data_IF_511373332251
#
_entry.id   IF_511373332251
#
_cell.length_a   1.000
_cell.length_b   1.000
_cell.length_c   1.000
_cell.angle_alpha   90.00
_cell.angle_beta   90.00
_cell.angle_gamma   90.00
#
_symmetry.space_group_name_H-M   'P 1'
#
loop_
_entity.id
_entity.type
_entity.pdbx_description
1 polymer ?
#
# COMPACT_ATOMS: atom_id res chain seq x y z
N UNK A 1 -4.44 4.41 -2.66
CA UNK A 1 -4.88 4.67 -1.15
C UNK A 1 -6.50 4.02 -0.99
N UNK A 2 -6.62 4.28 -0.21
CA UNK A 2 -8.19 3.82 -0.27
C UNK A 2 -9.16 4.85 0.18
N UNK A 3 -9.91 5.08 -0.30
CA UNK A 3 -10.88 6.68 -0.50
C UNK A 3 -12.63 6.40 -0.22
N UNK A 4 -12.95 5.13 0.38
CA UNK A 4 -13.76 5.00 0.32
C UNK A 4 -14.60 5.64 1.73
N UNK A 5 -16.06 5.65 2.10
CA UNK A 5 -17.18 5.97 2.78
C UNK A 5 -16.43 5.45 4.14
N UNK A 6 -16.32 4.13 4.20
CA UNK A 6 -15.63 3.60 5.58
C UNK A 6 -14.45 4.67 6.73
N UNK A 7 -13.47 4.89 5.10
CA UNK A 7 -12.87 4.98 5.63
C UNK A 7 -12.76 6.79 6.17
N UNK A 8 -13.69 7.35 6.28
CA UNK A 8 -13.96 8.68 6.70
C UNK A 8 -15.19 8.78 8.22
N UNK A 9 -15.86 7.30 8.31
CA UNK A 9 -16.97 7.67 9.14
C UNK A 9 -16.52 6.90 10.23
N UNK A 10 -15.46 6.18 10.68
CA UNK A 10 -14.86 5.95 11.75
C UNK A 10 -14.68 7.42 13.03
N UNK A 11 -14.68 6.79 13.92
CA UNK A 11 -14.79 6.97 15.26
C UNK A 11 -13.40 7.23 15.30
N UNK A 12 -12.05 6.53 15.27
CA UNK A 12 -11.01 6.64 15.45
C UNK A 12 -10.55 7.99 15.19
N UNK A 13 -9.18 8.02 16.43
CA UNK A 13 -8.47 9.28 15.90
C UNK A 13 -6.89 8.92 16.17
N UNK A 14 -5.96 9.53 15.24
CA UNK A 14 -6.19 9.65 13.64
C UNK A 14 -7.21 9.04 12.79
N UNK A 15 -8.02 9.62 11.83
CA UNK A 15 -9.12 8.99 11.20
C UNK A 15 -8.23 7.97 9.78
N UNK A 16 -8.96 6.86 9.45
CA UNK A 16 -8.06 6.35 8.57
C UNK A 16 -7.88 6.77 7.56
N UNK A 17 -8.74 7.67 7.01
CA UNK A 17 -8.27 8.72 5.49
C UNK A 17 -6.91 9.35 5.83
N UNK A 18 -6.97 9.88 7.12
CA UNK A 18 -5.93 11.12 7.35
C UNK A 18 -4.33 9.87 7.25
N UNK A 19 -4.87 9.02 7.88
CA UNK A 19 -3.69 7.79 7.88
C UNK A 19 -2.99 7.48 6.24
N UNK A 20 -4.37 7.72 5.56
CA UNK A 20 -4.33 6.76 3.99
C UNK A 20 -3.28 7.73 3.24
N UNK A 21 -3.75 9.24 3.25
CA UNK A 21 -3.35 9.73 2.76
C UNK A 21 -1.99 10.58 3.03
N UNK A 22 -1.30 10.22 4.75
CA UNK A 22 -0.05 10.68 5.29
C UNK A 22 0.73 9.93 4.44
N UNK A 23 0.54 8.74 4.36
CA UNK A 23 1.37 7.13 4.09
C UNK A 23 1.78 7.34 2.25
N UNK A 24 0.51 7.98 1.33
CA UNK A 24 0.59 7.87 0.42
C UNK A 24 1.07 8.85 -0.28
N UNK A 25 1.13 9.88 0.68
CA UNK A 25 1.93 11.39 0.26
C UNK A 25 3.54 11.41 0.78
N UNK A 26 3.93 10.57 1.80
CA UNK A 26 4.89 9.83 2.22
C UNK A 26 5.67 9.18 0.94
N UNK A 27 4.91 8.15 0.83
CA UNK A 27 5.58 6.93 -0.02
C UNK A 27 5.69 7.66 -1.62
N UNK A 28 5.11 8.32 -2.07
CA UNK A 28 5.34 8.93 -3.36
C UNK A 28 5.78 10.33 -3.76
N UNK A 29 6.37 10.80 -2.31
CA UNK A 29 7.53 11.41 -2.41
C UNK A 29 9.20 10.95 -2.25
N UNK A 30 9.04 9.68 -1.83
CA UNK A 30 10.46 9.24 -2.05
C UNK A 30 10.53 8.26 -2.77
N UNK A 31 9.39 8.22 -3.85
CA UNK A 31 9.79 7.43 -4.83
C UNK A 31 10.44 8.20 -5.87
N UNK A 32 11.12 7.33 -6.95
CA UNK A 32 11.89 8.01 -8.06
C UNK A 32 11.51 7.21 -10.14
N UNK A 33 11.65 8.09 -10.10
CA UNK A 33 11.30 7.84 -11.85
C UNK A 33 10.02 8.23 -11.95
N UNK A 34 9.35 7.80 -13.16
CA UNK A 34 8.04 7.94 -13.63
C UNK A 34 7.23 8.08 -12.10
N UNK A 35 7.49 7.30 -11.39
CA UNK A 35 6.38 7.12 -9.95
C UNK A 35 6.31 7.81 -9.09
N UNK A 36 7.66 8.98 -9.12
CA UNK A 36 7.80 9.96 -8.62
C UNK A 36 6.59 10.95 -8.12
N UNK A 37 6.26 11.00 -6.91
CA UNK A 37 5.00 11.93 -6.26
C UNK A 37 3.86 11.50 -6.65
N UNK A 38 3.20 10.52 -7.49
CA UNK A 38 2.35 9.72 -7.98
C UNK A 38 1.66 9.08 -6.88
N UNK A 39 0.85 8.84 -6.48
CA UNK A 39 -0.43 8.08 -6.07
C UNK A 39 -1.07 7.21 -6.77
N UNK A 40 -1.83 6.02 -6.48
CA UNK A 40 -2.57 5.42 -7.32
C UNK A 40 -4.45 5.69 -6.59
N UNK A 41 -5.34 6.40 -7.03
CA UNK A 41 -6.58 5.88 -6.88
C UNK A 41 -7.02 4.62 -6.50
N UNK A 42 -7.90 4.20 -5.32
CA UNK A 42 -8.42 3.07 -4.95
C UNK A 42 -10.17 3.07 -5.75
N UNK A 43 -10.15 2.46 -6.99
CA UNK A 43 -11.63 2.61 -7.91
C UNK A 43 -11.56 1.18 -8.76
N UNK A 44 -12.47 1.14 -9.10
CA UNK A 44 -12.70 -0.19 -10.38
C UNK A 44 -11.85 0.42 -11.70
N UNK A 45 -11.71 1.88 -12.04
CA UNK A 45 -10.52 2.84 -12.99
C UNK A 45 -9.17 2.86 -11.99
N UNK A 46 -8.12 2.51 -11.78
CA UNK A 46 -7.46 3.02 -11.24
C UNK A 46 -6.63 4.03 -11.87
N UNK A 47 -6.47 5.28 -11.20
CA UNK A 47 -5.65 6.31 -11.81
C UNK A 47 -4.20 6.71 -11.59
N UNK A 48 -3.28 6.83 -12.29
CA UNK A 48 -2.03 7.11 -11.97
C UNK A 48 -1.75 8.48 -11.54
N UNK A 49 -1.75 9.62 -9.89
CA UNK A 49 -2.54 10.76 -9.82
C UNK A 49 -0.95 11.36 -9.50
N UNK A 50 -0.74 12.46 -10.02
CA UNK A 50 0.45 13.55 -9.95
C UNK A 50 -0.03 14.41 -8.67
N UNK A 51 0.70 13.84 -7.46
CA UNK A 51 0.42 14.86 -5.74
C UNK A 51 0.76 16.44 -6.18
N UNK A 52 -0.10 17.07 -6.02
CA UNK A 52 0.02 18.71 -6.14
C UNK A 52 0.16 19.75 -4.82
N UNK A 53 0.71 20.52 -4.45
CA UNK A 53 0.52 21.12 -3.32
C UNK A 53 1.95 21.65 -3.26
N UNK A 54 1.95 23.01 -2.01
CA UNK A 54 3.32 23.42 -1.35
C UNK A 54 3.46 22.76 -0.57
N UNK A 55 2.64 22.50 0.25
CA UNK A 55 2.55 22.32 1.72
C UNK A 55 1.55 20.62 1.50
N UNK A 56 1.72 19.89 3.23
CA UNK A 56 0.91 19.11 3.36
C UNK A 56 -0.44 19.32 3.45
N UNK A 57 -0.96 20.27 4.03
CA UNK A 57 -2.51 20.79 3.77
C UNK A 57 -3.04 20.93 2.22
N UNK A 58 -2.28 21.15 1.41
CA UNK A 58 -2.27 21.51 -0.01
C UNK A 58 -2.58 19.88 -0.65
N UNK A 59 -1.56 19.61 -0.39
CA UNK A 59 -1.03 18.09 -0.63
C UNK A 59 -2.43 17.22 -0.49
N UNK A 60 -2.87 17.36 0.49
CA UNK A 60 -3.90 16.16 1.08
C UNK A 60 -5.54 16.83 0.53
N UNK A 61 -5.96 18.46 0.28
CA UNK A 61 -6.81 18.78 -0.34
C UNK A 61 -6.86 18.26 -1.71
N UNK A 62 -5.54 18.43 -2.39
CA UNK A 62 -5.83 17.97 -3.65
C UNK A 62 -5.80 16.45 -3.97
N UNK A 63 -5.53 15.40 -2.98
CA UNK A 63 -5.87 13.95 -2.58
C UNK A 63 -7.26 13.75 -2.72
N UNK A 64 -7.72 14.90 -1.93
CA UNK A 64 -9.28 14.28 -1.62
C UNK A 64 -10.46 14.88 -2.67
N UNK A 65 -9.74 15.46 -3.65
CA UNK A 65 -10.69 15.77 -5.13
C UNK A 65 -10.77 14.59 -6.18
N UNK A 66 -9.76 13.14 -5.57
CA UNK A 66 -9.66 12.19 -6.46
C UNK A 66 -10.53 11.12 -5.64
N UNK A 67 -11.21 11.16 -4.55
CA UNK A 67 -12.26 10.36 -3.67
C UNK A 67 -13.09 9.84 -4.26
N UNK A 68 -13.25 8.88 -5.08
CA UNK A 68 -14.46 8.04 -5.09
C UNK A 68 -14.77 6.51 -4.22
N UNK A 69 -15.91 6.57 -3.90
CA UNK A 69 -16.58 5.52 -3.56
C UNK A 69 -16.58 4.44 -4.82
N UNK A 70 -15.79 3.72 -4.53
CA UNK A 70 -15.93 2.25 -5.35
C UNK A 70 -15.11 1.29 -5.15
N UNK A 71 -15.79 0.02 -5.48
CA UNK A 71 -14.67 -1.35 -5.17
C UNK A 71 -13.28 -0.97 -5.79
N UNK A 72 -12.23 -1.90 -5.56
CA UNK A 72 -11.08 -1.95 -5.76
C UNK A 72 -10.70 -2.98 -6.99
N UNK A 73 -10.71 -2.64 -7.65
CA UNK A 73 -9.83 -3.89 -9.25
C UNK A 73 -8.42 -3.45 -8.39
N UNK A 74 -7.77 -4.24 -8.19
CA UNK A 74 -6.62 -4.87 -7.56
C UNK A 74 -5.31 -5.13 -8.95
N UNK A 75 -6.28 -6.32 -9.95
CA UNK A 75 -5.82 -6.47 -11.22
C UNK A 75 -5.53 -5.05 -12.02
N UNK A 76 -6.57 -4.39 -12.37
CA UNK A 76 -6.69 -3.03 -12.88
C UNK A 76 -5.09 -1.97 -12.22
N UNK A 77 -5.35 -2.31 -10.92
CA UNK A 77 -3.79 -1.50 -10.23
C UNK A 77 -2.39 -2.05 -11.03
N UNK A 78 -2.33 -3.58 -10.81
CA UNK A 78 -1.10 -3.81 -11.72
C UNK A 78 -1.27 -3.60 -13.31
N UNK A 79 -1.76 -3.67 -13.74
CA UNK A 79 -2.15 -3.35 -14.98
C UNK A 79 -2.03 -1.68 -15.38
N UNK A 80 -2.23 -0.95 -14.99
CA UNK A 80 -2.19 0.68 -15.02
C UNK A 80 -0.76 0.89 -14.57
N UNK A 81 -0.06 -0.03 -13.64
CA UNK A 81 1.57 0.38 -13.67
C UNK A 81 2.33 -0.04 -14.50
N UNK A 82 2.05 -1.55 -14.85
CA UNK A 82 3.08 -1.93 -16.10
C UNK A 82 2.83 -1.54 -17.32
N UNK A 83 1.65 -0.95 -17.45
CA UNK A 83 1.23 -0.25 -19.07
C UNK A 83 2.03 1.42 -19.02
N UNK A 84 1.96 2.06 -17.46
CA UNK A 84 2.61 3.21 -17.34
C UNK A 84 4.06 3.01 -17.29
N UNK A 85 4.62 1.64 -16.86
CA UNK A 85 6.30 1.64 -17.04
C UNK A 85 6.66 1.20 -18.71
N UNK A 86 5.75 0.32 -19.33
CA UNK A 86 5.82 0.29 -21.04
C UNK A 86 5.65 1.14 -21.68
N UNK A 87 4.78 2.22 -21.85
CA UNK A 87 4.54 3.48 -21.98
C UNK A 87 5.79 4.43 -22.26
N UNK A 88 6.23 4.38 -20.75
CA UNK A 88 7.36 5.41 -20.53
C UNK A 88 8.74 5.13 -21.11
N UNK A 89 8.63 3.21 -21.17
CA UNK A 89 10.03 2.67 -21.58
C UNK A 89 11.20 2.82 -19.79
N UNK A 90 10.09 2.99 -18.95
CA UNK A 90 10.73 2.91 -17.68
C UNK A 90 12.11 1.58 -17.74
N UNK A 91 13.19 1.55 -16.70
CA UNK A 91 14.01 0.77 -16.56
C UNK A 91 13.94 0.21 -15.56
N UNK A 92 14.13 -0.86 -15.33
CA UNK A 92 13.62 -2.18 -14.97
C UNK A 92 13.94 -1.89 -13.43
N UNK A 93 15.16 -1.09 -13.04
CA UNK A 93 16.04 -0.77 -11.50
C UNK A 93 15.09 0.99 -11.43
N UNK A 94 14.44 1.10 -11.57
CA UNK A 94 13.48 2.16 -11.85
C UNK A 94 12.06 2.06 -11.38
N UNK A 95 11.42 0.95 -11.47
CA UNK A 95 10.34 -0.03 -11.28
C UNK A 95 10.36 0.16 -9.42
N UNK A 96 8.88 0.75 -8.89
CA UNK A 96 8.86 0.64 -8.05
C UNK A 96 9.06 -1.01 -7.15
N UNK A 97 9.68 -0.81 -6.30
CA UNK A 97 9.58 -2.39 -5.96
C UNK A 97 8.81 -3.14 -5.18
N UNK A 98 7.77 -1.86 -4.39
CA UNK A 98 6.87 -2.17 -3.43
C UNK A 98 5.39 -1.50 -4.33
N UNK A 99 4.17 -2.12 -3.56
CA UNK A 99 3.25 -1.83 -3.65
C UNK A 99 2.60 -1.52 -2.81
N UNK A 100 2.45 -0.41 -2.19
CA UNK A 100 1.49 -0.13 -0.90
C UNK A 100 0.25 -0.16 -0.91
N UNK A 101 -0.86 -0.94 -0.82
CA UNK A 101 -2.41 -0.43 0.00
C UNK A 101 -3.04 -0.73 0.85
N UNK A 102 -3.22 0.86 1.23
CA UNK A 102 -3.75 1.27 2.21
C UNK A 102 -4.79 1.37 2.31
N UNK A 103 -5.30 0.80 3.11
CA UNK A 103 -7.09 0.71 3.50
C UNK A 103 -7.79 -0.01 4.67
N UNK A 104 -8.53 0.09 5.21
CA UNK A 104 -9.75 -0.44 6.34
C UNK A 104 -9.83 -2.02 5.53
N UNK A 105 -9.53 -2.40 4.70
CA UNK A 105 -9.85 -3.73 4.38
C UNK A 105 -11.29 -4.35 4.13
N UNK A 106 -11.59 -3.53 4.05
CA UNK A 106 -13.10 -4.07 4.11
C UNK A 106 -13.59 -4.22 2.44
N UNK A 107 -13.00 -5.04 1.61
CA UNK A 107 -13.32 -5.27 0.34
C UNK A 107 -14.73 -5.69 -0.06
N UNK A 108 -15.66 -5.32 -0.85
CA UNK A 108 -16.45 -6.08 -1.08
C UNK A 108 -16.45 -7.72 -2.08
N UNK A 109 -17.35 -8.43 -1.18
CA UNK A 109 -17.20 -10.30 -1.59
C UNK A 109 -16.90 -10.26 -3.13
N UNK A 110 -16.72 -9.36 -4.38
CA UNK A 110 -17.14 -9.81 -5.50
C UNK A 110 -16.05 -10.68 -5.95
N UNK A 111 -15.28 -11.44 -5.20
CA UNK A 111 -13.47 -11.85 -5.50
C UNK A 111 -13.19 -12.93 -4.42
N UNK A 112 -14.29 -13.57 -4.36
CA UNK A 112 -13.95 -14.81 -3.14
C UNK A 112 -13.24 -16.15 -3.87
N UNK A 113 -12.74 -16.07 -5.10
CA UNK A 113 -11.53 -17.12 -5.86
C UNK A 113 -10.92 -16.59 -6.42
N UNK A 114 -11.04 -15.21 -6.84
CA UNK A 114 -10.14 -14.68 -7.97
C UNK A 114 -8.38 -14.52 -7.30
N UNK A 115 -7.94 -14.11 -6.55
CA UNK A 115 -7.28 -13.50 -6.10
C UNK A 115 -5.66 -14.13 -6.08
N UNK A 116 -5.65 -15.75 -6.02
CA UNK A 116 -4.13 -16.39 -6.12
C UNK A 116 -4.04 -16.34 -7.66
N UNK A 117 -4.90 -16.67 -8.08
CA UNK A 117 -5.24 -16.64 -10.38
C UNK A 117 -4.76 -14.70 -10.31
N UNK A 118 -5.07 -13.68 -9.54
CA UNK A 118 -4.53 -12.47 -10.16
C UNK A 118 -2.81 -12.32 -10.25
N UNK A 119 -2.76 -12.79 -8.80
CA UNK A 119 -1.25 -12.34 -8.44
C UNK A 119 -0.05 -13.26 -9.18
N UNK A 120 -0.81 -14.11 -9.82
CA UNK A 120 0.22 -15.10 -11.03
C UNK A 120 0.00 -14.57 -12.31
N UNK A 121 -1.32 -14.37 -12.02
CA UNK A 121 -1.12 -13.75 -14.05
C UNK A 121 -0.46 -12.26 -14.00
N UNK A 122 -0.97 -11.51 -12.86
CA UNK A 122 0.15 -10.36 -12.65
C UNK A 122 1.37 -10.77 -12.78
N UNK A 123 1.69 -11.28 -11.92
CA UNK A 123 3.34 -11.59 -12.15
C UNK A 123 3.79 -11.79 -13.75
N UNK A 124 3.01 -12.98 -14.01
CA UNK A 124 3.35 -14.02 -15.74
C UNK A 124 3.47 -12.44 -16.21
N UNK A 125 2.65 -11.68 -16.53
CA UNK A 125 2.26 -10.29 -17.34
C UNK A 125 3.45 -9.60 -17.10
N UNK A 126 3.97 -9.20 -15.79
CA UNK A 126 5.63 -8.60 -15.71
C UNK A 126 6.37 -8.97 -16.05
N UNK A 127 6.74 -10.45 -16.32
CA UNK A 127 8.11 -10.88 -16.66
C UNK A 127 7.93 -11.09 -18.21
N UNK A 128 6.93 -11.17 -18.87
CA UNK A 128 6.56 -11.30 -20.75
C UNK A 128 6.91 -9.90 -20.88
N UNK A 129 7.24 -8.60 -20.37
CA UNK A 129 7.52 -7.68 -20.59
C UNK A 129 8.88 -6.92 -19.78
N UNK A 130 9.37 -7.80 -19.37
CA UNK A 130 11.08 -7.84 -19.09
C UNK A 130 11.08 -6.65 -17.03
N UNK A 131 9.88 -6.75 -16.86
CA UNK A 131 9.97 -6.67 -15.63
C UNK A 131 9.02 -6.86 -14.05
N UNK A 132 10.05 -7.34 -12.84
CA UNK A 132 9.42 -7.67 -11.95
C UNK A 132 8.24 -7.46 -11.33
N UNK A 133 6.89 -7.91 -10.68
CA UNK A 133 6.15 -7.42 -10.11
C UNK A 133 6.31 -6.90 -8.81
N UNK A 134 5.97 -5.79 -8.23
CA UNK A 134 6.47 -5.37 -7.29
C UNK A 134 5.86 -6.01 -6.22
N UNK A 135 6.41 -5.90 -4.87
CA UNK A 135 6.08 -6.74 -3.93
C UNK A 135 4.99 -5.94 -3.33
N UNK A 136 3.57 -6.51 -2.76
CA UNK A 136 2.24 -5.99 -2.57
C UNK A 136 2.55 -5.82 -0.80
N UNK A 137 2.86 -4.66 -0.12
CA UNK A 137 2.04 -4.65 1.07
C UNK A 137 0.81 -4.04 1.24
N UNK A 138 -0.19 -5.05 1.86
CA UNK A 138 -1.62 -4.92 2.17
C UNK A 138 -1.41 -4.09 3.52
N UNK A 139 -1.82 -2.64 3.92
CA UNK A 139 -1.75 -1.97 5.02
C UNK A 139 -3.00 -1.68 5.64
N UNK A 140 -3.52 -2.55 6.38
CA UNK A 140 -4.87 -2.06 7.34
C UNK A 140 -5.05 -1.28 8.51
N UNK A 141 -5.39 0.14 8.27
CA UNK A 141 -5.23 1.39 9.09
C UNK A 141 -6.30 1.50 9.78
N UNK A 142 -7.59 0.68 10.04
CA UNK A 142 -8.75 0.67 10.77
C UNK A 142 -9.43 -0.52 10.18
N UNK A 143 -8.97 -1.81 10.25
CA UNK A 143 -10.28 -2.84 10.41
C UNK A 143 -10.88 -3.01 11.51
N UNK A 144 -12.55 -3.36 11.32
CA UNK A 144 -13.61 -3.27 12.07
C UNK A 144 -13.78 -5.01 11.85
N UNK A 145 -13.23 -5.95 10.58
CA UNK A 145 -13.81 -7.16 10.77
C UNK A 145 -11.67 -7.91 10.71
N UNK A 146 -12.14 -9.22 11.46
CA UNK A 146 -10.70 -9.88 10.84
C UNK A 146 -10.24 -10.53 10.00
N UNK A 147 -10.88 -9.74 8.26
CA UNK A 147 -10.86 -10.25 7.76
C UNK A 147 -9.42 -10.22 7.01
N UNK A 148 -8.97 -11.14 6.18
CA UNK A 148 -7.46 -10.73 5.70
C UNK A 148 -7.52 -11.29 3.95
N UNK A 149 -7.17 -10.28 3.67
CA UNK A 149 -7.56 -9.73 1.74
C UNK A 149 -7.16 -11.03 1.11
N UNK A 150 -5.81 -11.84 1.65
CA UNK A 150 -4.83 -12.84 1.11
C UNK A 150 -4.33 -13.55 2.42
N UNK A 151 -4.01 -14.85 1.30
CA UNK A 151 -3.36 -15.86 2.53
C UNK A 151 -1.88 -15.74 2.90
N UNK A 152 -1.82 -15.65 3.85
CA UNK A 152 -0.18 -15.44 4.13
C UNK A 152 1.03 -15.97 3.71
N UNK A 153 0.54 -16.94 2.89
CA UNK A 153 1.31 -17.90 1.98
C UNK A 153 1.99 -17.34 1.03
N UNK A 154 1.31 -16.07 0.04
CA UNK A 154 1.79 -16.07 -1.24
C UNK A 154 3.18 -15.19 -1.06
N UNK A 155 3.71 -15.99 -2.09
CA UNK A 155 5.42 -15.12 -2.12
C UNK A 155 5.00 -13.56 -2.87
N UNK A 156 5.60 -12.69 -1.73
CA UNK A 156 5.52 -11.25 -2.03
C UNK A 156 4.55 -10.20 -1.81
N UNK A 157 3.47 -11.24 -0.67
CA UNK A 157 2.60 -10.05 0.08
C UNK A 157 2.74 -9.89 1.50
N UNK A 158 2.54 -9.13 1.92
CA UNK A 158 2.72 -8.88 3.54
C UNK A 158 1.67 -7.82 3.65
N UNK A 159 1.07 -8.71 4.91
CA UNK A 159 0.05 -8.05 5.59
C UNK A 159 0.70 -7.59 6.69
N UNK A 160 -0.38 -5.83 7.08
CA UNK A 160 0.12 -5.20 8.33
C UNK A 160 -0.95 -4.12 8.50
N UNK A 161 -1.27 -4.21 10.00
CA UNK A 161 -2.50 -3.77 10.57
C UNK A 161 -1.79 -2.71 11.73
N UNK A 162 -2.18 -1.93 11.88
CA UNK A 162 -2.37 -0.71 12.59
C UNK A 162 -1.58 0.57 11.76
N UNK A 163 -1.89 1.80 12.83
CA UNK A 163 -0.74 3.27 12.54
C UNK A 163 -0.37 3.52 13.73
N UNK A 164 0.75 3.06 14.04
CA UNK A 164 1.52 3.23 15.05
C UNK A 164 2.90 3.76 14.21
N UNK A 165 3.47 4.52 14.75
CA UNK A 165 5.03 5.21 14.13
C UNK A 165 5.97 3.60 14.25
N UNK A 166 5.66 2.72 15.14
CA UNK A 166 6.70 1.60 14.97
C UNK A 166 6.14 0.61 13.67
N UNK A 167 5.15 0.57 13.58
CA UNK A 167 4.71 -0.04 12.95
C UNK A 167 5.49 0.26 11.10
N UNK A 168 5.19 1.36 11.17
CA UNK A 168 5.54 2.54 9.90
C UNK A 168 7.33 2.22 10.27
N UNK A 169 8.15 2.21 11.08
CA UNK A 169 9.23 2.34 10.49
C UNK A 169 9.86 0.47 10.38
N UNK A 170 8.99 -0.50 10.56
CA UNK A 170 9.40 -1.66 10.77
C UNK A 170 8.80 -2.32 8.60
N UNK A 171 7.76 -1.34 8.26
CA UNK A 171 7.67 -1.49 6.84
C UNK A 171 8.55 -1.13 6.26
N UNK A 172 8.82 0.33 6.90
CA UNK A 172 10.37 0.81 5.84
C UNK A 172 11.27 0.38 5.45
N UNK A 173 11.53 -0.48 6.99
CA UNK A 173 13.24 -1.21 6.80
C UNK A 173 12.92 -2.36 6.55
N UNK A 174 12.14 -2.57 6.24
CA UNK A 174 12.01 -4.68 5.45
C UNK A 174 12.02 -5.25 6.50
N UNK A 175 11.27 -4.74 7.58
CA UNK A 175 11.63 -6.02 8.87
C UNK A 175 10.19 -6.23 9.10
N UNK A 176 9.56 -6.65 8.28
CA UNK A 176 8.23 -7.69 8.16
C UNK A 176 7.38 -8.55 9.26
N UNK A 177 8.80 -9.64 9.23
CA UNK A 177 8.63 -10.82 10.19
C UNK A 177 7.73 -10.36 11.52
N UNK A 178 6.70 -11.26 11.90
CA UNK A 178 6.77 -10.70 13.70
C UNK A 178 7.76 -11.12 14.56
N UNK A 179 8.59 -12.00 14.16
CA UNK A 179 10.45 -12.57 14.36
C UNK A 179 11.28 -11.10 14.63
N UNK A 180 11.37 -10.62 13.31
CA UNK A 180 11.96 -9.33 13.73
C UNK A 180 11.37 -8.06 14.25
N UNK A 181 9.90 -8.21 14.50
CA UNK A 181 9.71 -6.95 15.16
C UNK A 181 10.06 -7.40 16.72
N UNK A 182 9.86 -8.73 17.02
CA UNK A 182 9.89 -9.06 18.54
C UNK A 182 10.95 -8.46 18.46
N UNK A 183 11.87 -8.60 17.63
CA UNK A 183 13.50 -8.84 18.07
C UNK A 183 14.00 -7.00 18.53
N UNK A 184 13.56 -6.59 17.13
CA UNK A 184 13.68 -4.75 17.59
C UNK A 184 12.84 -4.04 18.81
N UNK A 185 12.08 -4.46 19.81
CA UNK A 185 11.21 -4.02 20.60
C UNK A 185 12.11 -4.86 21.67
N UNK A 186 12.53 -5.78 21.44
CA UNK A 186 13.07 -6.36 22.51
C UNK A 186 14.82 -6.04 23.01
N UNK A 187 15.51 -5.48 21.64
CA UNK A 187 16.22 -4.96 21.46
C UNK A 187 16.26 -3.67 21.95
N UNK A 188 15.86 -2.98 22.44
CA UNK A 188 15.70 -1.36 22.85
C UNK A 188 16.32 -0.83 23.91
N UNK A 189 17.31 -0.25 24.03
CA UNK A 189 18.20 0.14 25.40
C UNK A 189 17.54 0.18 26.00
N UNK A 190 16.12 0.73 26.24
CA UNK A 190 15.57 0.83 27.68
C UNK A 190 14.74 -0.39 28.91
N UNK A 191 15.30 -1.90 27.35
CA UNK A 191 15.52 -3.19 27.79
C UNK A 191 16.56 -3.76 28.33
N UNK A 192 17.90 -2.74 28.22
CA UNK A 192 19.24 -3.58 28.32
C UNK A 192 19.86 -4.44 29.60
N UNK A 193 19.00 -3.27 30.82
CA UNK A 193 19.47 -4.05 31.94
C UNK A 193 19.06 -5.43 32.12
N UNK A 194 17.42 -5.75 31.47
CA UNK A 194 16.57 -7.12 31.81
C UNK A 194 17.90 -8.00 31.46
N UNK A 195 18.25 -9.00 32.75
CA UNK A 195 19.23 -9.85 32.47
C UNK A 195 18.06 -11.67 32.72
N UNK A 196 17.80 -12.46 31.81
CA UNK A 196 17.34 -13.47 32.29
C UNK A 196 18.17 -14.56 32.94
#
# INVERSE_FOLDING_TARGET
ADTSGSMYWCSASPKPISVAFSLAIYFAERNSGDFKNHFITFSCNPQLVEIKGKDIYEKVKYCETFAECANTDIQAVFDLVLSTAVKNKTLPEDMPSKLYIISDMEFDYCAENSDVTNFEYAKEKFEQNGYALPKVVFWNVASRNMQSPVEMNEQGVTLVSGCNPRIFSMVTEDKCTPYEYMLDVLNQERYADIKA
#
